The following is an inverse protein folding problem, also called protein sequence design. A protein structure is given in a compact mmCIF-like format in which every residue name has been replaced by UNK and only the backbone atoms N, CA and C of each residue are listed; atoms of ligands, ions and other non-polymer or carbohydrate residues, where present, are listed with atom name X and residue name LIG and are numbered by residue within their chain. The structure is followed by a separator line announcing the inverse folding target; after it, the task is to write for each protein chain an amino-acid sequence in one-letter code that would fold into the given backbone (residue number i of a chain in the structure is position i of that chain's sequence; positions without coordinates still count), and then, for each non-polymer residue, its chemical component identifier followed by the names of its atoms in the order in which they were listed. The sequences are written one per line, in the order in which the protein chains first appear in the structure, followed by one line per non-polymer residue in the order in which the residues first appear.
data_IF_762056708738
#
_entry.id   IF_762056708738
#
_cell.length_a   1.000
_cell.length_b   1.000
_cell.length_c   1.000
_cell.angle_alpha   90.00
_cell.angle_beta   90.00
_cell.angle_gamma   90.00
#
_symmetry.space_group_name_H-M   'P 1'
#
loop_
_entity.id
_entity.type
_entity.pdbx_description
1 polymer ?
#
# COMPACT_ATOMS: atom_id res chain seq x y z
N UNK A 1 -17.80 -27.78 -44.62
CA UNK A 1 -18.34 -27.00 -44.00
C UNK A 1 -17.78 -27.67 -42.29
N UNK A 2 -17.48 -28.87 -42.05
CA UNK A 2 -17.17 -29.56 -40.79
C UNK A 2 -15.56 -29.28 -40.62
N UNK A 3 -14.46 -29.10 -41.23
CA UNK A 3 -13.35 -28.95 -41.27
C UNK A 3 -13.02 -27.26 -40.89
N UNK A 4 -13.65 -25.95 -41.61
CA UNK A 4 -13.69 -24.61 -41.36
C UNK A 4 -13.88 -24.81 -39.61
N UNK A 5 -14.74 -25.29 -39.17
CA UNK A 5 -14.95 -25.42 -37.87
C UNK A 5 -13.94 -25.67 -36.56
N UNK A 6 -13.40 -27.06 -37.07
CA UNK A 6 -12.20 -27.12 -36.83
C UNK A 6 -11.22 -26.21 -36.46
N UNK A 7 -10.34 -25.41 -37.46
CA UNK A 7 -9.89 -24.39 -37.63
C UNK A 7 -9.69 -23.18 -36.94
N UNK A 8 -11.46 -22.71 -37.14
CA UNK A 8 -11.37 -21.90 -36.11
C UNK A 8 -11.48 -21.56 -35.05
N UNK A 9 -11.99 -22.78 -33.95
CA UNK A 9 -11.71 -23.47 -32.58
C UNK A 9 -10.60 -23.24 -32.45
N UNK A 10 -9.83 -24.34 -32.92
CA UNK A 10 -7.83 -23.83 -32.65
C UNK A 10 -7.35 -22.85 -32.42
N UNK A 11 -7.52 -21.60 -33.66
CA UNK A 11 -7.02 -20.07 -33.38
C UNK A 11 -7.59 -19.32 -32.33
N UNK A 12 -8.95 -19.84 -31.89
CA UNK A 12 -9.32 -18.72 -30.61
C UNK A 12 -8.72 -19.59 -29.33
N UNK A 13 -8.57 -21.05 -29.37
CA UNK A 13 -7.65 -21.17 -28.40
C UNK A 13 -6.15 -20.83 -27.95
N UNK A 14 -5.48 -20.37 -29.03
CA UNK A 14 -4.16 -19.92 -28.62
C UNK A 14 -4.18 -18.44 -28.75
N UNK A 15 -5.34 -17.54 -28.38
CA UNK A 15 -5.29 -16.06 -27.85
C UNK A 15 -5.60 -16.30 -26.54
N UNK A 16 -6.29 -17.03 -26.05
CA UNK A 16 -6.31 -16.68 -24.74
C UNK A 16 -5.62 -17.01 -23.61
N UNK A 17 -4.11 -17.70 -24.15
CA UNK A 17 -3.40 -17.98 -23.11
C UNK A 17 -2.25 -16.60 -22.72
N UNK A 18 -2.36 -15.68 -22.88
CA UNK A 18 -1.76 -14.95 -22.58
C UNK A 18 -1.64 -14.59 -20.97
N UNK A 19 -1.16 -14.90 -20.07
CA UNK A 19 -0.91 -14.66 -18.79
C UNK A 19 -1.25 -13.47 -18.38
N UNK A 20 -2.74 -12.72 -17.92
CA UNK A 20 -2.75 -11.69 -17.64
C UNK A 20 -1.79 -11.64 -16.54
N UNK A 21 -0.08 -10.60 -16.72
CA UNK A 21 0.21 -10.07 -15.60
C UNK A 21 -0.38 -9.05 -14.86
N UNK A 22 -0.09 -10.11 -13.58
CA UNK A 22 -1.16 -9.29 -12.96
C UNK A 22 -0.07 -8.02 -12.29
N UNK A 23 -0.90 -6.94 -12.43
CA UNK A 23 -0.43 -5.23 -11.68
C UNK A 23 0.36 -5.51 -10.44
N UNK A 24 1.50 -5.26 -10.88
CA UNK A 24 2.53 -5.35 -9.53
C UNK A 24 1.66 -4.28 -8.31
N UNK A 25 0.84 -3.19 -8.64
CA UNK A 25 0.51 -1.60 -7.66
C UNK A 25 -0.85 -2.94 -6.91
N UNK A 26 -1.88 -2.90 -8.37
CA UNK A 26 -3.22 -4.11 -7.67
C UNK A 26 -2.73 -5.08 -6.59
N UNK A 27 -1.61 -5.69 -7.35
CA UNK A 27 -1.37 -7.11 -6.22
C UNK A 27 -1.13 -6.30 -4.75
N UNK A 28 0.00 -5.67 -4.64
CA UNK A 28 0.10 -5.29 -3.45
C UNK A 28 -0.70 -4.39 -2.39
N UNK A 29 -1.88 -3.23 -3.73
CA UNK A 29 -2.41 -3.11 -3.04
C UNK A 29 -3.81 -4.10 -2.21
N UNK A 30 -4.09 -5.30 -2.90
CA UNK A 30 -4.51 -6.48 -2.81
C UNK A 30 -4.05 -7.46 -1.12
N UNK A 31 -2.41 -7.52 -1.16
CA UNK A 31 -1.75 -7.59 0.07
C UNK A 31 -2.31 -7.30 1.12
N UNK A 32 -2.03 -5.92 0.90
CA UNK A 32 -2.08 -5.13 2.03
C UNK A 32 -3.44 -4.72 2.47
N UNK A 33 -4.65 -4.82 1.78
CA UNK A 33 -6.13 -5.15 2.32
C UNK A 33 -5.80 -5.91 3.04
N UNK A 34 -5.95 -7.60 2.75
CA UNK A 34 -5.71 -9.23 3.22
C UNK A 34 -4.94 -9.13 4.58
N UNK A 35 -3.71 -8.54 4.45
CA UNK A 35 -2.80 -8.25 5.80
C UNK A 35 -3.29 -7.25 6.92
N UNK A 36 -3.87 -5.94 6.50
CA UNK A 36 -4.88 -5.39 6.96
C UNK A 36 -6.23 -5.94 7.92
N UNK A 37 -7.17 -6.95 7.29
CA UNK A 37 -8.12 -7.47 7.59
C UNK A 37 -8.05 -8.37 8.31
N UNK A 38 -6.75 -9.52 8.26
CA UNK A 38 -6.17 -10.24 9.21
C UNK A 38 -5.72 -9.66 10.62
N UNK A 39 -5.48 -8.27 10.18
CA UNK A 39 -4.68 -8.26 11.58
C UNK A 39 -5.95 -7.32 12.50
N UNK A 40 -6.56 -6.69 11.54
CA UNK A 40 -7.85 -5.45 12.10
C UNK A 40 -8.42 -6.27 13.78
N UNK A 41 -8.76 -7.40 13.98
CA UNK A 41 -9.17 -7.68 15.30
C UNK A 41 -8.61 -7.39 16.33
N UNK A 42 -7.24 -7.56 16.14
CA UNK A 42 -6.23 -7.58 17.49
C UNK A 42 -5.85 -6.04 17.64
N UNK A 43 -5.53 -4.78 16.84
CA UNK A 43 -5.53 -3.86 16.68
C UNK A 43 -5.84 -2.71 17.42
N UNK A 44 -7.77 -2.94 17.69
CA UNK A 44 -8.15 -2.06 18.47
C UNK A 44 -8.83 -0.81 17.77
N UNK A 45 -9.46 0.13 18.28
CA UNK A 45 -9.91 1.49 17.41
C UNK A 45 -9.09 2.27 17.16
N UNK A 46 -7.54 2.52 17.99
CA UNK A 46 -6.14 3.33 17.70
C UNK A 46 -5.28 2.69 17.84
N UNK A 47 -4.34 2.50 16.72
CA UNK A 47 -3.12 1.79 17.13
C UNK A 47 -1.86 3.11 16.68
N UNK A 48 -0.90 3.42 17.32
CA UNK A 48 0.04 4.53 17.41
C UNK A 48 -0.45 5.43 16.62
N UNK A 49 -1.70 6.17 17.03
CA UNK A 49 -2.49 7.21 16.99
C UNK A 49 -3.07 7.21 15.63
N UNK A 50 -3.36 6.21 14.93
CA UNK A 50 -3.70 5.92 13.25
C UNK A 50 -5.12 5.26 14.05
N UNK A 51 -6.28 5.82 13.39
CA UNK A 51 -7.48 5.57 13.56
C UNK A 51 -7.72 4.44 12.21
N UNK A 52 -7.97 3.23 13.17
CA UNK A 52 -8.07 1.77 12.36
C UNK A 52 -9.53 2.29 11.53
N UNK A 53 -10.81 3.13 11.74
CA UNK A 53 -11.61 3.02 10.64
C UNK A 53 -11.41 3.77 9.34
N UNK A 54 -10.71 5.04 9.98
CA UNK A 54 -9.92 5.74 8.98
C UNK A 54 -9.11 5.03 7.78
N UNK A 55 -8.10 4.55 8.47
CA UNK A 55 -7.45 3.26 7.45
C UNK A 55 -7.65 2.20 7.07
N UNK A 56 -8.93 1.35 7.47
CA UNK A 56 -9.60 1.09 6.94
C UNK A 56 -10.27 1.45 5.59
N UNK A 57 -11.56 2.50 5.97
CA UNK A 57 -11.89 3.05 5.04
C UNK A 57 -11.04 3.65 3.37
N UNK A 58 -9.66 4.70 3.64
CA UNK A 58 -9.10 4.89 3.29
C UNK A 58 -8.33 4.11 2.08
N UNK A 59 -7.50 2.52 2.99
CA UNK A 59 -7.15 1.61 2.13
C UNK A 59 -7.91 0.57 0.93
N UNK A 60 -9.76 0.52 1.50
CA UNK A 60 -10.72 -0.07 1.13
C UNK A 60 -11.14 0.65 0.03
N UNK A 61 -12.03 1.52 0.45
CA UNK A 61 -13.02 2.20 -0.30
C UNK A 61 -12.20 3.16 -1.13
N UNK A 62 -10.51 4.16 -0.70
CA UNK A 62 -10.40 5.64 -0.85
C UNK A 62 -10.98 6.66 -0.76
N UNK A 63 -12.01 6.08 0.41
CA UNK A 63 -12.53 7.66 1.09
C UNK A 63 -12.81 7.42 2.73
N UNK A 64 -12.28 8.45 3.23
CA UNK A 64 -12.38 8.35 5.15
C UNK A 64 -12.76 9.38 5.69
N UNK A 65 -13.02 9.57 6.63
CA UNK A 65 -13.02 10.82 7.63
C UNK A 65 -11.60 10.67 8.05
N UNK A 66 -11.14 12.08 8.45
CA UNK A 66 -9.64 12.04 9.40
C UNK A 66 -10.52 13.10 10.21
N UNK A 67 -10.01 12.63 11.94
CA UNK A 67 -9.28 14.08 12.72
C UNK A 67 -8.76 14.56 12.46
N UNK A 68 -7.44 14.07 12.39
CA UNK A 68 -5.96 14.88 12.08
C UNK A 68 -6.33 15.75 10.87
N UNK A 69 -7.10 15.49 9.67
CA UNK A 69 -6.83 16.70 8.33
C UNK A 69 -8.19 17.09 9.00
N UNK A 70 -9.13 17.07 9.37
CA UNK A 70 -10.52 17.71 9.34
C UNK A 70 -11.40 17.26 8.49
N UNK A 71 -11.98 16.46 8.54
CA UNK A 71 -13.00 16.24 7.46
C UNK A 71 -13.17 15.02 5.99
N UNK A 72 -13.65 14.50 5.59
CA UNK A 72 -13.78 13.67 4.82
C UNK A 72 -12.41 14.12 3.24
N UNK A 73 -12.07 12.84 3.49
CA UNK A 73 -10.66 12.94 2.39
C UNK A 73 -11.32 11.60 1.49
N UNK A 74 -10.49 12.01 0.13
CA UNK A 74 -10.64 10.80 -0.88
C UNK A 74 -8.82 10.41 -0.93
N UNK A 75 -8.59 9.41 -1.32
CA UNK A 75 -7.32 9.14 -1.69
C UNK A 75 -7.08 9.00 -3.51
N UNK A 76 -6.19 10.04 -3.77
CA UNK A 76 -5.73 9.79 -5.17
C UNK A 76 -4.97 9.01 -5.66
N UNK A 77 -5.09 7.80 -6.08
CA UNK A 77 -3.60 6.87 -6.07
C UNK A 77 -3.36 7.27 -7.96
N UNK A 78 -1.93 7.68 -8.22
CA UNK A 78 -1.32 7.79 -9.15
C UNK A 78 -0.40 7.06 -9.59
N UNK A 79 -0.33 6.64 -10.43
CA UNK A 79 0.66 4.81 -10.70
C UNK A 79 1.90 5.65 -12.02
N UNK A 80 2.94 4.75 -12.00
CA UNK A 80 3.63 4.94 -12.74
C UNK A 80 4.43 6.36 -12.87
N UNK A 81 4.58 6.95 -11.90
CA UNK A 81 4.65 8.12 -11.95
C UNK A 81 6.34 8.33 -12.09
N UNK A 82 6.55 9.56 -12.36
CA UNK A 82 8.46 9.64 -12.52
C UNK A 82 8.42 11.46 -12.20
N UNK A 83 9.91 11.36 -11.70
CA UNK A 83 10.29 12.90 -11.46
C UNK A 83 10.86 12.58 -10.22
N UNK A 84 11.39 13.94 -9.34
CA UNK A 84 12.08 14.09 -8.08
C UNK A 84 11.60 13.31 -6.93
N UNK A 85 10.46 13.16 -6.59
CA UNK A 85 9.84 12.56 -5.61
C UNK A 85 10.20 10.54 -6.11
N UNK A 86 10.33 10.25 -6.96
CA UNK A 86 10.75 9.19 -7.55
C UNK A 86 11.89 8.29 -7.54
N UNK A 87 12.83 9.57 -7.71
CA UNK A 87 14.06 9.47 -7.42
C UNK A 87 14.51 8.81 -6.12
N UNK A 88 13.85 8.97 -5.02
CA UNK A 88 14.00 8.80 -4.01
C UNK A 88 12.97 7.13 -3.36
N UNK A 89 12.03 7.62 -3.81
CA UNK A 89 11.01 6.41 -2.91
C UNK A 89 9.98 5.56 -4.26
N UNK A 90 9.96 4.99 -3.88
CA UNK A 90 9.08 3.69 -4.63
C UNK A 90 7.64 4.06 -4.74
N UNK A 91 6.95 4.63 -3.23
CA UNK A 91 5.69 5.47 -3.47
C UNK A 91 5.77 6.55 -2.16
N UNK A 92 5.12 7.55 -2.35
CA UNK A 92 5.02 8.46 -1.33
C UNK A 92 3.75 10.07 -1.70
N UNK A 93 3.68 9.83 -0.29
CA UNK A 93 2.30 10.86 -0.29
C UNK A 93 2.68 12.40 0.07
N UNK A 94 2.48 12.87 -1.43
CA UNK A 94 2.29 14.98 -0.85
C UNK A 94 2.11 15.19 -0.04
N UNK A 95 2.51 15.63 1.36
CA UNK A 95 1.35 16.60 2.24
C UNK A 95 1.69 18.02 2.58
N UNK A 96 0.55 18.43 2.89
CA UNK A 96 -0.60 17.90 3.45
C UNK A 96 -1.61 17.94 2.13
N UNK A 97 -3.12 17.23 2.59
CA UNK A 97 -4.31 17.20 1.36
C UNK A 97 -4.08 18.28 0.55
N UNK A 98 -5.16 18.69 -0.51
CA UNK A 98 -4.95 19.63 -1.27
C UNK A 98 -6.67 19.47 -1.70
N UNK A 99 -7.78 20.17 -1.30
CA UNK A 99 -9.12 19.97 -1.72
C UNK A 99 -9.18 18.91 -1.50
N UNK A 100 -9.64 18.46 -0.26
CA UNK A 100 -9.77 17.40 0.20
C UNK A 100 -9.53 15.94 -0.38
N UNK A 101 -8.25 15.95 -0.75
CA UNK A 101 -7.43 14.86 -1.69
C UNK A 101 -6.17 14.83 -0.80
N UNK A 102 -5.75 13.42 -0.73
CA UNK A 102 -4.92 12.76 -0.58
C UNK A 102 -4.20 11.88 -1.52
N UNK A 103 -3.04 12.75 -2.48
CA UNK A 103 -2.41 11.91 -3.88
C UNK A 103 -1.11 11.14 -2.90
N UNK A 104 -1.74 9.53 -3.23
CA UNK A 104 -0.56 8.40 -3.11
C UNK A 104 0.14 8.26 -4.19
N UNK A 105 1.13 8.46 -4.47
CA UNK A 105 2.04 8.85 -5.49
C UNK A 105 2.92 7.35 -5.98
N UNK A 106 2.60 6.18 -6.87
CA UNK A 106 3.22 4.82 -6.90
C UNK A 106 4.05 4.73 -7.90
N UNK A 107 5.32 5.41 -7.43
CA UNK A 107 6.78 5.22 -8.93
C UNK A 107 6.83 4.16 -10.04
N UNK A 108 7.01 4.66 -10.63
CA UNK A 108 7.79 2.93 -11.72
C UNK A 108 8.50 2.10 -11.09
N UNK A 109 9.74 2.38 -10.31
CA UNK A 109 10.43 1.24 -9.86
C UNK A 109 9.72 0.83 -8.90
N UNK A 110 8.60 0.74 -8.35
CA UNK A 110 7.60 0.10 -7.32
C UNK A 110 7.67 -1.04 -7.95
N UNK A 111 7.29 -1.44 -9.30
CA UNK A 111 6.93 -2.20 -10.10
C UNK A 111 8.16 -3.13 -10.81
N UNK A 112 9.60 -2.82 -10.56
CA UNK A 112 10.82 -3.43 -11.20
C UNK A 112 11.08 -4.88 -10.51
N UNK A 113 11.32 -6.03 -10.92
CA UNK A 113 12.13 -6.94 -10.46
C UNK A 113 12.64 -6.82 -9.12
N UNK A 114 12.27 -7.68 -7.83
CA UNK A 114 12.98 -7.71 -6.47
C UNK A 114 12.35 -7.09 -5.38
N UNK A 115 11.45 -6.04 -6.12
CA UNK A 115 10.83 -5.53 -5.01
C UNK A 115 10.17 -5.89 -4.13
N UNK A 116 9.30 -7.06 -4.73
CA UNK A 116 8.07 -7.96 -4.50
C UNK A 116 7.68 -7.99 -2.87
N UNK A 117 8.86 -8.14 -2.07
CA UNK A 117 8.75 -8.35 -0.89
C UNK A 117 8.40 -7.20 -0.05
N UNK A 118 8.74 -5.93 -0.94
CA UNK A 118 8.64 -5.13 0.15
C UNK A 118 7.26 -4.01 -0.26
N UNK A 119 6.41 -4.62 -1.08
CA UNK A 119 5.52 -3.59 -1.79
C UNK A 119 4.39 -4.06 -0.61
N UNK A 120 3.94 -4.56 -0.05
CA UNK A 120 2.81 -4.78 0.71
C UNK A 120 3.23 -3.85 1.98
N UNK A 121 4.60 -3.56 2.29
CA UNK A 121 4.94 -3.08 3.56
C UNK A 121 4.49 -1.54 3.15
N UNK A 122 5.10 -1.09 1.76
CA UNK A 122 5.01 0.38 1.15
C UNK A 122 3.97 0.67 1.31
N UNK A 123 2.56 -0.12 0.60
CA UNK A 123 1.58 0.46 0.55
C UNK A 123 0.74 0.88 2.43
N UNK A 124 1.00 -0.22 3.23
CA UNK A 124 0.46 -0.40 4.53
C UNK A 124 1.50 1.07 5.41
N UNK A 125 2.54 1.62 4.68
CA UNK A 125 2.98 2.22 5.68
C UNK A 125 2.61 3.58 5.08
N UNK A 126 2.63 4.02 3.56
CA UNK A 126 2.25 5.32 2.53
C UNK A 126 0.40 5.41 3.25
N UNK A 127 0.08 4.52 3.05
CA UNK A 127 -1.26 4.66 3.56
C UNK A 127 -1.23 5.17 5.20
N UNK A 128 -0.89 5.12 6.54
CA UNK A 128 -0.31 5.20 7.53
C UNK A 128 -0.15 7.41 7.34
N UNK A 129 0.46 7.42 5.76
CA UNK A 129 0.57 8.81 5.70
C UNK A 129 -0.24 9.67 5.58
N UNK A 130 -1.27 9.15 4.68
CA UNK A 130 -2.27 9.32 4.18
C UNK A 130 -3.53 9.73 4.74
N UNK A 131 -3.45 9.06 6.38
CA UNK A 131 -4.97 8.80 7.29
C UNK A 131 -4.21 10.13 8.44
N UNK A 132 -2.84 9.90 9.20
CA UNK A 132 -2.25 10.29 10.48
C UNK A 132 -1.31 11.00 9.93
N UNK A 133 -0.45 11.32 8.41
CA UNK A 133 0.61 12.36 8.78
C UNK A 133 1.76 12.02 8.48
N UNK A 134 2.99 12.69 8.87
CA UNK A 134 4.37 12.73 8.40
C UNK A 134 5.25 11.88 9.07
N UNK A 135 4.74 11.54 10.34
CA UNK A 135 5.56 10.74 11.47
C UNK A 135 5.84 9.45 10.92
N UNK A 136 7.29 9.08 10.21
CA UNK A 136 7.79 8.07 9.45
C UNK A 136 7.68 6.77 10.59
N UNK A 137 8.06 7.41 11.71
CA UNK A 137 8.39 6.10 12.41
C UNK A 137 6.94 5.49 13.12
N UNK A 138 6.34 6.17 13.14
CA UNK A 138 4.75 5.78 13.55
C UNK A 138 4.16 4.86 12.27
N UNK A 139 4.59 5.46 10.87
CA UNK A 139 4.25 4.81 9.65
C UNK A 139 4.77 3.46 9.65
N UNK A 140 5.93 3.24 9.75
CA UNK A 140 7.05 1.85 9.95
C UNK A 140 6.27 1.22 11.15
N UNK A 141 6.22 1.47 12.24
CA UNK A 141 5.88 0.55 13.74
C UNK A 141 4.42 0.17 13.20
N UNK A 142 3.28 0.92 12.78
CA UNK A 142 2.17 0.53 12.45
C UNK A 142 2.45 -0.91 11.17
N UNK A 143 2.80 -0.55 10.01
CA UNK A 143 2.98 -1.15 9.16
C UNK A 143 3.57 -2.54 9.44
N UNK A 144 4.68 -2.73 10.24
CA UNK A 144 5.31 -3.60 11.03
C UNK A 144 4.53 -4.61 11.98
N UNK A 145 3.87 -4.11 12.66
CA UNK A 145 2.21 -4.44 13.41
C UNK A 145 1.68 -5.04 12.51
N UNK A 146 1.18 -4.88 11.80
CA UNK A 146 0.06 -5.23 10.85
C UNK A 146 0.31 -6.34 10.48
N UNK A 147 1.98 -6.26 9.78
CA UNK A 147 2.09 -7.76 8.94
C UNK A 147 2.81 -8.89 9.90
N UNK A 148 3.10 -8.18 11.12
CA UNK A 148 3.05 -9.59 12.58
C UNK A 148 2.10 -10.06 12.87
N UNK A 149 0.67 -9.27 12.61
CA UNK A 149 -0.10 -9.45 13.91
C UNK A 149 -1.01 -10.53 12.19
N UNK A 150 -1.03 -10.20 11.17
CA UNK A 150 -1.08 -11.11 10.03
C UNK A 150 -0.65 -12.38 10.00
N UNK A 151 0.61 -12.09 9.82
CA UNK A 151 1.25 -13.70 9.03
C UNK A 151 2.52 -14.02 10.27
N UNK A 152 2.52 -13.40 11.67
CA UNK A 152 3.32 -13.84 12.95
C UNK A 152 4.64 -13.79 12.24
N UNK A 153 5.25 -12.46 11.40
CA UNK A 153 6.06 -11.76 10.70
C UNK A 153 6.33 -10.61 10.62
N UNK A 154 7.29 -9.92 10.11
CA UNK A 154 7.36 -8.89 9.48
C UNK A 154 8.85 -8.19 9.02
N UNK A 155 8.73 -7.37 7.85
CA UNK A 155 9.72 -7.59 6.93
C UNK A 155 10.82 -6.61 7.64
N UNK A 156 12.21 -7.22 7.70
CA UNK A 156 13.04 -6.60 8.21
C UNK A 156 13.40 -4.98 7.75
N UNK A 157 13.27 -3.98 8.90
CA UNK A 157 13.66 -2.57 8.54
C UNK A 157 14.76 -1.90 9.58
N UNK A 158 15.46 -2.63 9.82
CA UNK A 158 16.26 -2.05 10.94
C UNK A 158 17.53 -1.07 10.17
N UNK A 159 17.68 -0.89 8.88
CA UNK A 159 18.06 -0.08 8.54
C UNK A 159 17.07 1.46 8.56
N UNK A 160 15.94 1.08 7.71
CA UNK A 160 14.88 2.21 7.80
C UNK A 160 15.15 2.96 9.29
N UNK A 161 14.72 2.13 9.92
CA UNK A 161 14.32 2.32 11.44
C UNK A 161 15.32 3.58 12.13
N UNK A 162 16.73 2.99 11.50
CA UNK A 162 17.42 3.76 12.21
C UNK A 162 17.92 4.59 11.44
N UNK A 163 17.69 4.68 10.19
CA UNK A 163 18.10 6.22 9.53
C UNK A 163 16.89 7.09 9.90
N UNK A 164 16.38 6.47 10.02
CA UNK A 164 14.81 7.75 10.17
C UNK A 164 14.95 8.40 12.34
N UNK A 165 16.07 7.97 12.47
CA UNK A 165 16.22 7.93 14.19
C UNK A 165 15.47 7.38 15.00
N UNK A 166 14.43 6.46 14.27
CA UNK A 166 13.42 5.52 15.43
C UNK A 166 13.49 5.59 16.85
N UNK A 167 14.93 4.98 16.90
CA UNK A 167 15.07 4.20 18.48
C UNK A 167 15.08 5.69 19.21
N UNK A 168 14.89 7.04 19.59
CA UNK A 168 14.65 8.06 19.81
C UNK A 168 12.95 8.27 19.84
N UNK A 169 11.93 7.81 18.94
CA UNK A 169 10.59 8.17 19.12
C UNK A 169 9.69 7.38 19.89
N UNK A 170 9.03 7.72 20.20
CA UNK A 170 7.53 7.41 20.98
C UNK A 170 7.64 6.02 20.66
N UNK A 171 7.43 5.43 19.58
CA UNK A 171 7.06 4.00 18.59
C UNK A 171 8.21 2.82 19.01
N UNK A 172 7.75 1.90 18.90
CA UNK A 172 8.34 0.57 18.37
C UNK A 172 7.94 -0.90 17.48
N UNK A 173 9.29 -1.27 16.75
CA UNK A 173 8.89 -2.07 16.14
C UNK A 173 8.63 -3.55 17.04
N UNK A 174 7.76 -4.15 16.45
CA UNK A 174 6.77 -5.77 17.40
C UNK A 174 7.76 -6.99 17.58
#
# INVERSE_FOLDING_TARGET
MRLLTAILAGLLLSLAASPARADAVQTAFNDAIAAFEQAQPQLGTTRFGVDIAAYRDALTLGQFTSSHWGGNLAVALETGASGSGCARFAAYVPLPPRDGVVPLVVCRQFSEEGTAALRRLTILHEMVHVVAGADECRAMAFAAEVERLATGRFTPVDRYWHSNGCAGSAFSLP
#
